data_IF_454738413553
#
_entry.id   IF_454738413553
#
_cell.length_a   1.000
_cell.length_b   1.000
_cell.length_c   1.000
_cell.angle_alpha   90.00
_cell.angle_beta   90.00
_cell.angle_gamma   90.00
#
_symmetry.space_group_name_H-M   'P 1'
#
loop_
_entity.id
_entity.type
_entity.pdbx_description
1 polymer ?
#
# COMPACT_ATOMS: atom_id res chain seq x y z
N UNK A 1 -20.11 -12.59 2.34
CA UNK A 1 -20.56 -10.70 4.01
C UNK A 1 -19.42 -10.80 4.35
N UNK A 2 -18.95 -11.98 5.35
CA UNK A 2 -18.04 -12.29 6.67
C UNK A 2 -16.56 -11.83 5.34
N UNK A 3 -16.12 -12.06 4.28
CA UNK A 3 -14.61 -12.10 3.73
C UNK A 3 -14.64 -10.78 3.11
N UNK A 4 -15.44 -9.72 2.88
CA UNK A 4 -15.59 -8.81 2.47
C UNK A 4 -15.02 -7.89 3.92
N UNK A 5 -16.20 -7.94 4.86
CA UNK A 5 -15.41 -7.26 5.86
C UNK A 5 -14.00 -7.24 6.62
N UNK A 6 -13.62 -8.49 6.59
CA UNK A 6 -12.21 -8.89 6.87
C UNK A 6 -11.41 -7.94 6.00
N UNK A 7 -11.76 -8.11 4.18
CA UNK A 7 -10.58 -7.26 3.86
C UNK A 7 -10.80 -5.82 3.77
N UNK A 8 -11.90 -5.01 4.08
CA UNK A 8 -11.81 -3.86 4.05
C UNK A 8 -11.10 -3.73 5.61
N UNK A 9 -11.25 -4.06 6.63
CA UNK A 9 -10.63 -3.82 7.88
C UNK A 9 -9.48 -4.11 7.51
N UNK A 10 -8.56 -4.94 7.08
CA UNK A 10 -7.12 -5.56 6.16
C UNK A 10 -6.64 -4.01 5.41
N UNK A 11 -7.16 -3.57 4.53
CA UNK A 11 -7.12 -2.41 3.44
C UNK A 11 -6.68 -1.26 5.27
N UNK A 12 -8.05 -0.51 5.82
CA UNK A 12 -7.59 0.17 6.73
C UNK A 12 -6.33 0.28 7.37
N UNK A 13 -6.40 -0.92 7.95
CA UNK A 13 -5.06 -1.45 8.93
C UNK A 13 -3.85 -0.67 7.55
N UNK A 14 -4.02 -1.29 6.94
CA UNK A 14 -2.92 -1.00 5.71
C UNK A 14 -2.40 0.49 5.40
N UNK A 15 -3.78 0.96 4.59
CA UNK A 15 -3.53 2.76 4.89
C UNK A 15 -2.83 3.54 6.18
N UNK A 16 -3.90 3.08 7.15
CA UNK A 16 -3.26 3.70 8.27
C UNK A 16 -1.65 3.69 8.54
N UNK A 17 -1.41 2.23 8.41
CA UNK A 17 0.19 1.87 8.41
C UNK A 17 0.84 3.17 7.82
N UNK A 18 0.61 2.72 6.56
CA UNK A 18 1.34 3.60 5.50
C UNK A 18 1.64 4.92 5.94
N UNK A 19 0.11 5.48 5.87
CA UNK A 19 -0.34 7.05 6.45
C UNK A 19 0.97 7.09 7.76
N UNK A 20 1.08 6.37 8.87
CA UNK A 20 2.20 6.68 9.65
C UNK A 20 3.61 6.67 9.45
N UNK A 21 3.44 5.83 8.89
CA UNK A 21 5.17 5.68 8.43
C UNK A 21 5.52 6.66 7.23
N UNK A 22 4.41 6.81 6.42
CA UNK A 22 4.99 8.06 5.31
C UNK A 22 5.03 9.59 6.34
N UNK A 23 4.08 9.72 7.25
CA UNK A 23 4.50 10.91 8.33
C UNK A 23 5.59 10.80 8.59
N UNK A 24 5.98 9.35 9.14
CA UNK A 24 7.72 9.68 10.26
C UNK A 24 8.90 10.11 9.19
N UNK A 25 8.61 9.33 7.92
CA UNK A 25 9.26 9.05 6.70
C UNK A 25 9.73 10.72 6.66
N UNK A 26 8.56 11.88 6.03
CA UNK A 26 8.24 13.05 5.88
C UNK A 26 9.34 14.12 6.69
N UNK A 27 8.78 13.63 8.24
CA UNK A 27 9.70 14.29 9.29
C UNK A 27 10.79 13.97 9.35
N UNK A 28 11.04 12.99 9.42
CA UNK A 28 12.62 12.61 9.24
C UNK A 28 14.01 13.26 8.15
N UNK A 29 13.14 13.28 6.68
CA UNK A 29 13.37 13.57 5.62
C UNK A 29 13.23 15.13 5.50
N UNK A 30 12.10 15.87 6.13
CA UNK A 30 12.20 17.33 6.55
C UNK A 30 13.76 17.85 7.10
N UNK A 31 14.07 17.27 7.95
CA UNK A 31 15.21 17.84 8.89
C UNK A 31 16.45 17.49 8.20
N UNK A 32 16.89 16.60 7.20
CA UNK A 32 18.11 16.80 6.17
C UNK A 32 18.01 17.26 5.12
N UNK A 33 16.83 17.67 4.36
CA UNK A 33 16.36 17.76 3.11
C UNK A 33 15.19 18.62 2.84
N UNK A 34 15.70 19.93 1.66
CA UNK A 34 14.21 20.73 1.82
C UNK A 34 13.17 19.87 1.58
N UNK A 35 11.66 21.01 1.88
CA UNK A 35 10.70 20.60 2.26
C UNK A 35 9.95 19.73 0.64
N UNK A 36 9.71 19.94 -0.36
CA UNK A 36 9.58 19.63 -1.37
C UNK A 36 10.07 18.52 -2.02
N UNK A 37 11.56 18.34 -1.70
CA UNK A 37 12.03 16.81 -2.06
C UNK A 37 11.89 15.94 -0.86
N UNK A 38 11.34 16.12 0.63
CA UNK A 38 11.23 15.34 1.45
C UNK A 38 9.78 14.90 1.39
N UNK A 39 9.14 15.62 0.68
CA UNK A 39 7.80 14.88 0.30
C UNK A 39 7.15 14.06 -0.81
N UNK A 40 8.23 14.56 -2.26
CA UNK A 40 8.20 13.45 -3.13
C UNK A 40 8.85 11.95 -2.35
N UNK A 41 9.85 11.83 -1.68
CA UNK A 41 10.64 10.92 -1.19
C UNK A 41 9.83 10.24 -0.57
N UNK A 42 8.92 10.93 0.66
CA UNK A 42 7.99 10.21 1.43
C UNK A 42 6.89 9.65 0.89
N UNK A 43 6.15 9.83 0.10
CA UNK A 43 5.56 9.47 -0.99
C UNK A 43 5.86 8.25 -1.79
N UNK A 44 6.76 8.45 -2.39
CA UNK A 44 7.79 7.21 -2.78
C UNK A 44 8.03 6.02 -1.42
N UNK A 45 8.36 6.50 -0.48
CA UNK A 45 8.75 5.37 0.93
C UNK A 45 7.70 4.66 0.85
N UNK A 46 6.10 5.91 1.14
CA UNK A 46 4.45 5.44 1.40
C UNK A 46 4.48 3.79 0.91
N UNK A 47 4.66 4.40 -0.74
CA UNK A 47 3.62 3.88 -1.85
C UNK A 47 4.63 2.40 -1.64
N UNK A 48 5.71 2.33 -1.44
CA UNK A 48 6.91 0.91 -1.47
C UNK A 48 6.34 -0.03 -0.51
N UNK A 49 6.50 1.07 1.00
CA UNK A 49 5.41 0.65 2.32
C UNK A 49 4.40 -0.58 1.96
N UNK A 50 3.44 1.00 1.73
CA UNK A 50 2.01 0.58 1.29
C UNK A 50 2.13 -1.30 0.58
N UNK A 51 3.10 -1.07 -0.44
CA UNK A 51 2.82 -2.52 -1.49
C UNK A 51 3.46 -3.45 -0.93
N UNK A 52 4.34 -3.53 -0.01
CA UNK A 52 5.16 -4.44 0.95
C UNK A 52 4.08 -5.08 1.76
N UNK A 53 3.34 -3.90 3.01
CA UNK A 53 2.58 -4.78 3.76
C UNK A 53 0.96 -4.85 3.13
N UNK A 54 0.60 -4.81 1.55
CA UNK A 54 -0.45 -5.50 0.78
C UNK A 54 -0.04 -7.15 0.35
N UNK A 55 1.19 -6.71 0.09
CA UNK A 55 2.09 -8.14 -0.02
C UNK A 55 2.15 -9.65 1.18
N UNK A 56 2.72 -8.70 2.07
CA UNK A 56 2.52 -9.36 3.71
C UNK A 56 1.22 -9.77 4.02
N UNK A 57 0.42 -9.18 4.12
CA UNK A 57 -1.27 -9.01 4.73
C UNK A 57 -1.59 -10.41 4.04
N UNK A 58 -1.44 -10.73 2.71
CA UNK A 58 -1.98 -11.41 1.59
C UNK A 58 -3.10 -11.52 1.58
N UNK A 59 -3.53 -10.62 1.34
CA UNK A 59 -4.86 -10.52 1.62
C UNK A 59 -6.25 -11.09 0.60
N UNK A 60 -6.67 -11.97 0.85
CA UNK A 60 -7.25 -12.59 -0.20
C UNK A 60 -8.28 -12.09 -1.38
N UNK A 61 -8.39 -11.22 -0.80
CA UNK A 61 -9.15 -10.07 -2.03
C UNK A 61 -7.91 -9.82 -2.45
N UNK A 62 -6.70 -9.13 -2.55
CA UNK A 62 -5.47 -9.22 -3.31
C UNK A 62 -5.13 -9.98 -4.02
N UNK A 63 -5.17 -10.90 -3.53
CA UNK A 63 -4.61 -12.59 -4.34
C UNK A 63 -5.41 -12.65 -4.98
N UNK A 64 -6.71 -12.60 -4.93
CA UNK A 64 -8.95 -12.70 -6.29
C UNK A 64 -7.89 -12.22 -6.74
N UNK A 65 -7.96 -10.61 -6.89
CA UNK A 65 -7.69 -9.70 -7.67
C UNK A 65 -6.79 -9.93 -8.76
N UNK A 66 -5.82 -9.98 -7.91
CA UNK A 66 -4.79 -10.37 -9.24
C UNK A 66 -4.52 -11.39 -9.58
N UNK A 67 -5.17 -12.75 -9.27
CA UNK A 67 -5.24 -13.58 -10.48
C UNK A 67 -6.56 -13.53 -10.88
N UNK A 68 -7.68 -12.78 -10.74
CA UNK A 68 -8.54 -12.59 -11.95
C UNK A 68 -7.94 -11.64 -13.14
N UNK A 69 -6.93 -10.52 -12.29
CA UNK A 69 -6.35 -9.99 -13.49
C UNK A 69 -5.58 -10.68 -14.76
N UNK A 70 -4.65 -11.62 -13.96
CA UNK A 70 -4.00 -12.36 -14.79
C UNK A 70 -5.07 -13.40 -15.55
N UNK A 71 -5.81 -13.77 -14.93
CA UNK A 71 -6.84 -14.71 -15.78
C UNK A 71 -7.67 -13.93 -17.19
N UNK A 72 -8.06 -12.54 -16.93
CA UNK A 72 -8.35 -11.36 -17.79
C UNK A 72 -7.14 -11.28 -19.03
N UNK A 73 -5.99 -11.01 -18.50
CA UNK A 73 -5.20 -10.82 -19.41
C UNK A 73 -4.59 -12.19 -20.19
N UNK A 74 -4.89 -13.18 -19.52
CA UNK A 74 -4.60 -14.81 -20.17
C UNK A 74 -5.79 -15.17 -21.34
N UNK A 75 -7.09 -14.44 -20.77
CA UNK A 75 -8.34 -15.08 -21.65
C UNK A 75 -8.26 -13.89 -22.93
N UNK A 76 -7.57 -12.87 -23.06
CA UNK A 76 -7.63 -11.79 -24.12
C UNK A 76 -6.72 -12.21 -24.71
N UNK A 77 -5.44 -13.14 -24.83
CA UNK A 77 -4.24 -13.75 -25.51
C UNK A 77 -4.96 -15.11 -25.99
#
# INVERSE_FOLDING_TARGET
MKNTTISCIKILVSSLGMGVVAYLAYNILLSYISGNLSLIISICVGAVVYFVIIYFMKIEEVDTLVNAAKKKLKASA
#
